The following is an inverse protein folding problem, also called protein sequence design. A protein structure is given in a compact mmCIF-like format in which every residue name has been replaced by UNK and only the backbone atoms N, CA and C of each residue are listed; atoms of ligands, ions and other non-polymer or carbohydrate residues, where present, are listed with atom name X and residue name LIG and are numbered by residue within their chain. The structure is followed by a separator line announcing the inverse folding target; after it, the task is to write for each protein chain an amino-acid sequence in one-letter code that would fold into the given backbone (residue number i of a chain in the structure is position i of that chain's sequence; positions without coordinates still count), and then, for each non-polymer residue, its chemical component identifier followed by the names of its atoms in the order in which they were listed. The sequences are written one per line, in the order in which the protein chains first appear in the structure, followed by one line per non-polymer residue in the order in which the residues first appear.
data_IF_729881604571
#
_entry.id   IF_729881604571
#
_cell.length_a   1.000
_cell.length_b   1.000
_cell.length_c   1.000
_cell.angle_alpha   90.00
_cell.angle_beta   90.00
_cell.angle_gamma   90.00
#
_symmetry.space_group_name_H-M   'P 1'
#
loop_
_entity.id
_entity.type
_entity.pdbx_description
1 polymer ?
#
# COMPACT_ATOMS: atom_id res chain seq x y z
N UNK A 1 53.96 -6.12 -21.62
CA UNK A 1 53.75 -5.94 -23.21
C UNK A 1 53.58 -7.38 -23.54
N UNK A 2 52.16 -7.38 -24.56
CA UNK A 2 51.65 -8.70 -24.36
C UNK A 2 51.07 -9.21 -25.98
N UNK A 3 50.48 -10.21 -26.02
CA UNK A 3 49.65 -10.91 -26.69
C UNK A 3 48.98 -12.58 -26.11
N UNK A 4 48.01 -12.06 -26.17
CA UNK A 4 46.80 -13.47 -25.38
C UNK A 4 46.53 -14.23 -26.45
N UNK A 5 45.18 -14.68 -26.17
CA UNK A 5 44.54 -16.09 -27.09
C UNK A 5 42.96 -15.60 -26.77
N UNK A 6 42.14 -15.27 -27.58
CA UNK A 6 40.43 -14.98 -27.59
C UNK A 6 39.92 -16.79 -26.64
N UNK A 7 39.52 -16.51 -25.91
CA UNK A 7 38.03 -17.44 -25.27
C UNK A 7 37.00 -16.73 -26.20
N UNK A 8 36.13 -17.85 -26.58
CA UNK A 8 35.06 -18.11 -27.85
C UNK A 8 33.73 -17.62 -26.17
N UNK A 9 32.63 -17.16 -26.66
CA UNK A 9 31.53 -17.28 -26.01
C UNK A 9 30.60 -18.49 -25.59
N UNK A 10 30.25 -18.69 -24.59
CA UNK A 10 29.57 -19.75 -24.39
C UNK A 10 28.31 -18.95 -23.48
N UNK A 11 27.35 -18.87 -23.90
CA UNK A 11 25.73 -18.42 -23.78
C UNK A 11 25.22 -19.30 -22.10
N UNK A 12 25.57 -18.81 -21.29
CA UNK A 12 25.07 -19.64 -20.33
C UNK A 12 23.78 -19.26 -19.89
N UNK A 13 23.21 -20.51 -20.58
CA UNK A 13 21.39 -20.37 -20.04
C UNK A 13 20.75 -20.01 -18.44
N UNK A 14 20.54 -18.88 -18.54
CA UNK A 14 19.41 -18.72 -17.32
C UNK A 14 18.45 -19.85 -17.07
N UNK A 15 18.86 -21.01 -16.83
CA UNK A 15 17.86 -21.78 -16.19
C UNK A 15 16.50 -21.30 -15.04
N UNK A 16 15.42 -20.89 -15.52
CA UNK A 16 14.64 -20.40 -14.63
C UNK A 16 14.18 -21.42 -13.95
N UNK A 17 14.99 -21.49 -12.76
CA UNK A 17 14.78 -22.79 -11.67
C UNK A 17 13.02 -21.96 -11.26
N UNK A 18 11.85 -22.78 -10.99
CA UNK A 18 10.78 -22.66 -10.76
C UNK A 18 11.24 -22.30 -8.79
N UNK A 19 10.87 -21.19 -8.72
CA UNK A 19 10.96 -20.77 -7.17
C UNK A 19 9.74 -21.37 -6.16
N UNK A 20 9.68 -22.41 -5.89
CA UNK A 20 8.58 -23.29 -5.43
C UNK A 20 7.43 -21.95 -5.20
N UNK A 21 6.02 -21.99 -5.67
CA UNK A 21 5.27 -21.18 -4.94
C UNK A 21 4.90 -21.46 -2.97
N UNK A 22 5.69 -20.43 -2.31
CA UNK A 22 5.42 -20.31 -0.79
C UNK A 22 4.35 -19.34 -0.29
N UNK A 23 3.48 -19.46 -1.44
CA UNK A 23 2.29 -18.78 -0.93
C UNK A 23 1.09 -19.18 -0.92
N UNK A 24 0.73 -20.11 -0.63
CA UNK A 24 0.03 -20.77 0.17
C UNK A 24 -0.41 -20.20 1.91
N UNK A 25 -1.37 -19.89 2.46
CA UNK A 25 -1.02 -18.96 3.48
C UNK A 25 -0.91 -19.91 4.84
N UNK A 26 0.18 -20.31 5.48
CA UNK A 26 0.52 -20.71 6.55
C UNK A 26 -0.07 -20.33 7.69
N UNK A 27 -1.71 -20.52 7.62
CA UNK A 27 -2.04 -20.49 9.17
C UNK A 27 -0.55 -21.34 10.22
N UNK A 28 0.06 -20.92 11.03
CA UNK A 28 0.80 -22.00 12.10
C UNK A 28 0.29 -22.88 12.19
N UNK A 29 1.12 -23.97 11.37
CA UNK A 29 0.69 -25.56 11.74
C UNK A 29 0.84 -26.20 13.11
N UNK A 30 1.30 -25.47 14.22
CA UNK A 30 0.95 -25.63 15.20
C UNK A 30 0.12 -25.76 16.59
N UNK A 31 -1.13 -25.04 15.91
CA UNK A 31 -2.20 -25.57 15.98
C UNK A 31 -3.77 -25.12 14.84
N UNK A 32 -3.13 -26.16 14.35
CA UNK A 32 -4.42 -26.62 13.14
C UNK A 32 -5.97 -27.02 14.20
N UNK A 33 -6.63 -26.15 15.09
CA UNK A 33 -7.63 -25.96 15.34
C UNK A 33 -8.77 -26.45 14.19
N UNK A 34 -9.13 -27.44 13.87
CA UNK A 34 -10.41 -27.61 13.28
C UNK A 34 -11.89 -26.62 13.89
N UNK A 35 -12.08 -26.09 12.95
CA UNK A 35 -13.33 -24.89 13.28
C UNK A 35 -14.63 -25.97 12.40
N UNK A 36 -15.40 -26.31 12.84
CA UNK A 36 -16.42 -27.14 12.26
C UNK A 36 -17.80 -26.05 12.70
N UNK A 37 -18.59 -25.83 11.21
CA UNK A 37 -19.75 -24.83 11.82
C UNK A 37 -20.94 -25.76 11.58
N UNK A 38 -21.73 -26.33 12.73
CA UNK A 38 -22.77 -26.76 12.93
C UNK A 38 -23.99 -25.89 12.77
N UNK A 39 -24.84 -25.68 12.11
CA UNK A 39 -26.15 -25.40 11.62
C UNK A 39 -27.07 -25.70 12.90
N UNK A 40 -27.34 -25.20 13.56
CA UNK A 40 -28.94 -24.97 14.43
C UNK A 40 -30.21 -23.95 14.48
N UNK A 41 -31.20 -25.28 14.42
CA UNK A 41 -32.48 -24.47 13.81
C UNK A 41 -33.59 -24.56 15.37
N UNK A 42 -34.43 -22.96 15.34
CA UNK A 42 -34.81 -22.97 16.52
C UNK A 42 -33.96 -22.60 17.65
N UNK A 43 -34.55 -23.62 18.78
CA UNK A 43 -33.86 -24.03 20.30
C UNK A 43 -33.38 -24.96 20.20
N UNK A 44 -32.80 -25.88 19.11
CA UNK A 44 -32.47 -26.98 19.01
C UNK A 44 -30.89 -26.91 19.56
N UNK A 45 -30.23 -27.32 20.72
CA UNK A 45 -28.76 -27.94 21.61
C UNK A 45 -28.37 -27.75 20.64
N UNK A 46 -27.33 -26.90 20.83
CA UNK A 46 -25.99 -27.08 19.98
C UNK A 46 -24.57 -27.40 21.07
N UNK A 47 -24.46 -29.31 20.38
CA UNK A 47 -23.60 -29.85 21.25
C UNK A 47 -22.23 -29.41 20.89
N UNK A 48 -21.43 -29.53 22.18
CA UNK A 48 -20.29 -28.83 22.71
C UNK A 48 -19.52 -29.74 21.41
N UNK A 49 -18.04 -29.39 21.00
CA UNK A 49 -17.18 -30.56 20.47
C UNK A 49 -16.56 -31.51 21.72
N UNK A 50 -16.52 -32.79 21.39
CA UNK A 50 -16.33 -34.19 21.86
C UNK A 50 -14.41 -34.05 21.54
N UNK A 51 -13.97 -33.25 20.45
CA UNK A 51 -12.62 -33.27 20.55
C UNK A 51 -11.72 -31.95 21.59
N UNK A 52 -11.11 -31.98 21.89
CA UNK A 52 -10.34 -30.81 22.59
C UNK A 52 -9.73 -30.25 21.62
N UNK A 53 -9.20 -30.06 19.76
CA UNK A 53 -8.55 -29.47 18.92
C UNK A 53 -9.30 -29.15 18.31
N UNK A 54 -11.24 -28.96 18.42
CA UNK A 54 -11.89 -29.12 17.74
C UNK A 54 -12.94 -27.74 18.75
N UNK A 55 -13.22 -26.89 17.24
CA UNK A 55 -14.16 -25.71 18.12
C UNK A 55 -15.40 -25.71 17.71
N UNK A 56 -16.80 -25.93 17.61
CA UNK A 56 -17.90 -25.99 17.13
C UNK A 56 -18.55 -24.81 17.18
N UNK A 57 -19.05 -23.83 16.21
CA UNK A 57 -19.47 -22.44 15.75
C UNK A 57 -20.70 -22.91 15.63
N UNK A 58 -21.86 -22.56 16.21
CA UNK A 58 -23.40 -22.73 16.23
C UNK A 58 -23.44 -21.72 15.33
N UNK A 59 -24.37 -21.48 14.38
CA UNK A 59 -25.24 -20.61 13.68
C UNK A 59 -26.21 -20.97 13.47
N UNK A 60 -27.25 -19.66 13.82
CA UNK A 60 -28.66 -20.08 14.33
C UNK A 60 -29.38 -19.83 13.23
N UNK A 61 -30.61 -20.63 12.95
CA UNK A 61 -31.76 -20.44 12.03
C UNK A 61 -33.01 -20.25 12.55
N UNK A 62 -34.44 -20.44 11.81
CA UNK A 62 -35.09 -19.75 12.62
C UNK A 62 -36.02 -21.59 12.02
N UNK A 63 -36.80 -22.00 13.09
CA UNK A 63 -37.27 -23.27 12.84
C UNK A 63 -38.24 -23.59 11.39
N UNK A 64 -38.61 -22.17 10.60
CA UNK A 64 -39.27 -22.36 8.86
C UNK A 64 -37.83 -22.51 8.02
N UNK A 65 -36.75 -22.54 8.52
CA UNK A 65 -35.70 -22.82 7.89
C UNK A 65 -35.21 -24.10 7.42
N UNK A 66 -35.43 -24.99 8.00
CA UNK A 66 -35.15 -26.57 8.49
C UNK A 66 -35.63 -26.97 7.23
N UNK A 67 -36.54 -26.72 6.37
CA UNK A 67 -36.61 -27.77 5.08
C UNK A 67 -36.79 -26.82 4.37
N UNK A 68 -36.77 -25.38 4.60
CA UNK A 68 -35.81 -24.04 2.97
C UNK A 68 -34.90 -24.19 2.74
N UNK A 69 -34.50 -23.53 1.37
CA UNK A 69 -33.26 -23.78 0.87
C UNK A 69 -33.15 -22.18 1.65
N UNK A 70 -31.24 -22.71 2.26
CA UNK A 70 -30.88 -21.77 2.44
C UNK A 70 -30.78 -20.72 2.29
N UNK A 71 -31.36 -19.08 2.65
CA UNK A 71 -31.74 -17.64 2.56
C UNK A 71 -29.90 -17.36 1.40
N UNK A 72 -29.00 -17.71 1.14
CA UNK A 72 -27.55 -17.24 0.43
C UNK A 72 -28.05 -17.74 -0.76
N UNK A 73 -28.82 -18.98 -0.61
CA UNK A 73 -29.04 -20.26 -1.85
C UNK A 73 -30.56 -19.83 -2.13
N UNK A 74 -31.50 -18.69 -1.82
CA UNK A 74 -32.42 -18.39 -2.44
C UNK A 74 -32.29 -17.11 -3.29
N UNK A 75 -31.15 -17.40 -3.94
CA UNK A 75 -30.96 -16.35 -5.01
C UNK A 75 -31.64 -16.43 -6.25
N UNK A 76 -31.61 -15.62 -7.29
CA UNK A 76 -32.33 -15.69 -8.57
C UNK A 76 -32.05 -16.94 -9.14
N UNK A 77 -32.63 -17.79 -9.57
CA UNK A 77 -32.59 -19.39 -9.92
C UNK A 77 -31.53 -19.03 -11.31
N UNK A 78 -32.12 -17.82 -12.31
CA UNK A 78 -31.33 -17.50 -13.71
C UNK A 78 -30.37 -16.47 -13.50
N UNK A 79 -29.72 -16.35 -12.51
CA UNK A 79 -28.40 -15.60 -12.15
C UNK A 79 -27.06 -16.39 -12.60
N UNK A 80 -26.50 -16.17 -14.20
CA UNK A 80 -25.95 -16.66 -14.39
C UNK A 80 -24.44 -17.07 -13.79
N UNK A 81 -24.32 -16.63 -12.41
CA UNK A 81 -23.14 -17.17 -11.78
C UNK A 81 -24.17 -18.35 -10.94
N UNK A 82 -25.10 -18.46 -10.90
CA UNK A 82 -25.96 -19.97 -10.18
C UNK A 82 -25.57 -21.04 -11.75
N UNK A 83 -25.44 -20.71 -12.55
CA UNK A 83 -25.48 -21.80 -13.60
C UNK A 83 -24.17 -22.92 -13.46
N UNK A 84 -24.43 -24.61 -14.37
CA UNK A 84 -23.61 -24.85 -13.68
C UNK A 84 -22.45 -24.54 -14.70
N UNK A 85 -21.11 -24.66 -14.39
CA UNK A 85 -19.92 -24.93 -14.58
C UNK A 85 -19.84 -25.38 -16.42
N UNK A 86 -20.45 -26.44 -16.92
CA UNK A 86 -20.62 -26.94 -18.06
C UNK A 86 -21.56 -26.20 -19.31
N UNK A 87 -22.27 -25.74 -18.83
CA UNK A 87 -23.18 -24.76 -19.31
C UNK A 87 -22.67 -23.30 -19.57
N UNK A 88 -22.12 -22.87 -18.78
CA UNK A 88 -21.56 -21.47 -18.73
C UNK A 88 -20.38 -21.74 -20.15
N UNK A 89 -19.40 -23.04 -20.26
CA UNK A 89 -18.42 -23.03 -21.02
C UNK A 89 -19.25 -23.56 -22.60
N UNK A 90 -20.17 -24.17 -22.27
CA UNK A 90 -20.97 -24.38 -23.24
C UNK A 90 -21.60 -23.07 -24.99
N UNK A 91 -21.85 -22.16 -23.36
CA UNK A 91 -22.38 -20.97 -24.19
C UNK A 91 -20.79 -20.03 -24.77
N UNK A 92 -19.85 -20.50 -24.26
CA UNK A 92 -18.35 -19.62 -25.30
C UNK A 92 -18.01 -20.20 -26.27
N UNK A 93 -18.25 -21.73 -26.16
CA UNK A 93 -18.13 -22.57 -27.17
C UNK A 93 -19.17 -22.13 -28.60
N UNK A 94 -18.26 -20.89 -29.83
CA UNK A 94 -18.78 -21.16 -31.09
C UNK A 94 -18.32 -21.89 -31.87
N UNK A 95 -17.72 -22.93 -31.30
CA UNK A 95 -17.12 -24.14 -32.80
C UNK A 95 -18.28 -24.70 -33.45
N UNK A 96 -18.71 -25.23 -34.28
CA UNK A 96 -19.78 -25.69 -34.88
C UNK A 96 -21.29 -24.65 -35.27
N UNK A 97 -21.50 -23.35 -34.59
CA UNK A 97 -22.55 -22.27 -34.53
C UNK A 97 -22.15 -21.39 -36.29
N UNK A 98 -22.44 -22.20 -37.45
CA UNK A 98 -22.34 -21.64 -38.57
C UNK A 98 -23.11 -21.32 -39.49
N UNK A 99 -23.63 -20.30 -40.21
CA UNK A 99 -25.00 -19.88 -40.89
C UNK A 99 -25.42 -18.40 -40.84
N UNK A 100 -26.80 -18.66 -41.60
CA UNK A 100 -27.71 -17.58 -41.17
C UNK A 100 -28.23 -17.47 -40.05
N UNK A 101 -28.39 -16.14 -39.29
CA UNK A 101 -28.23 -16.28 -37.77
C UNK A 101 -27.68 -16.72 -36.85
N UNK A 102 -26.16 -17.16 -37.14
CA UNK A 102 -25.22 -17.84 -36.10
C UNK A 102 -24.38 -16.20 -36.06
N UNK A 103 -24.15 -16.00 -34.61
CA UNK A 103 -22.56 -14.98 -34.80
C UNK A 103 -21.47 -15.22 -34.62
N UNK A 104 -21.20 -15.80 -35.66
CA UNK A 104 -19.77 -16.67 -35.57
C UNK A 104 -19.00 -15.76 -36.14
N UNK A 105 -17.58 -16.02 -35.84
CA UNK A 105 -16.68 -14.62 -36.75
C UNK A 105 -16.12 -15.70 -37.45
N UNK A 106 -16.46 -16.65 -38.32
CA UNK A 106 -15.80 -17.36 -39.33
C UNK A 106 -17.25 -17.50 -40.35
N UNK A 107 -17.34 -16.88 -41.50
CA UNK A 107 -18.19 -17.10 -42.18
C UNK A 107 -18.55 -16.15 -43.42
N UNK A 108 -19.45 -15.77 -44.15
CA UNK A 108 -19.90 -14.67 -45.11
C UNK A 108 -20.79 -13.78 -43.94
N UNK A 109 -19.87 -12.57 -43.88
CA UNK A 109 -20.91 -11.65 -43.29
C UNK A 109 -20.44 -12.00 -41.66
N UNK A 110 -19.04 -12.28 -40.74
CA UNK A 110 -19.12 -12.54 -39.74
C UNK A 110 -18.16 -11.39 -39.19
N UNK A 111 -17.44 -10.92 -40.81
CA UNK A 111 -16.60 -9.65 -40.22
C UNK A 111 -17.30 -8.40 -39.52
N UNK A 112 -19.06 -8.29 -40.23
CA UNK A 112 -19.18 -7.19 -40.46
C UNK A 112 -20.11 -6.49 -38.93
N UNK A 113 -19.94 -7.42 -38.02
CA UNK A 113 -20.30 -7.32 -36.56
C UNK A 113 -20.05 -7.74 -35.57
N UNK A 114 -20.03 -9.95 -35.42
CA UNK A 114 -19.69 -10.54 -35.21
C UNK A 114 -18.36 -10.80 -34.17
N UNK A 115 -17.23 -10.27 -34.84
CA UNK A 115 -15.83 -10.00 -35.19
C UNK A 115 -15.86 -9.10 -33.52
N UNK A 116 -16.38 -7.75 -33.67
CA UNK A 116 -16.66 -6.65 -32.95
C UNK A 116 -17.33 -7.05 -31.58
N UNK A 117 -18.14 -7.50 -31.93
CA UNK A 117 -18.97 -8.06 -30.60
C UNK A 117 -18.22 -9.10 -29.89
N UNK A 118 -17.63 -10.09 -30.12
CA UNK A 118 -16.33 -11.00 -29.44
C UNK A 118 -15.43 -10.36 -28.86
N UNK A 119 -14.76 -8.76 -29.77
CA UNK A 119 -13.45 -8.33 -28.81
C UNK A 119 -14.06 -7.54 -27.93
N UNK A 120 -15.15 -7.12 -27.71
CA UNK A 120 -16.15 -6.17 -27.01
C UNK A 120 -16.54 -6.93 -25.57
N UNK A 121 -16.83 -8.78 -25.64
CA UNK A 121 -16.77 -9.20 -24.95
C UNK A 121 -16.24 -9.82 -24.13
N UNK A 122 -14.58 -9.69 -24.79
CA UNK A 122 -13.51 -10.44 -24.55
C UNK A 122 -12.55 -9.28 -23.62
N UNK A 123 -12.87 -7.73 -23.87
CA UNK A 123 -12.61 -7.18 -23.21
C UNK A 123 -13.26 -6.46 -22.08
N UNK A 124 -14.95 -6.85 -22.11
CA UNK A 124 -15.46 -6.52 -21.32
C UNK A 124 -15.11 -7.62 -19.68
N UNK A 125 -14.91 -8.86 -20.44
CA UNK A 125 -14.79 -10.10 -19.54
C UNK A 125 -12.98 -9.93 -18.76
N UNK A 126 -12.26 -9.18 -19.09
CA UNK A 126 -11.26 -8.69 -19.05
C UNK A 126 -10.82 -7.47 -17.95
N UNK A 127 -11.96 -6.65 -17.95
CA UNK A 127 -11.99 -5.54 -17.38
C UNK A 127 -12.78 -5.92 -15.52
N UNK A 128 -13.77 -6.68 -16.06
CA UNK A 128 -14.16 -7.51 -15.26
C UNK A 128 -13.34 -9.09 -14.43
N UNK A 129 -12.22 -9.00 -14.67
CA UNK A 129 -11.17 -10.09 -13.93
C UNK A 129 -11.16 -9.29 -12.58
N UNK A 130 -10.89 -10.87 -12.01
CA UNK A 130 -10.64 -10.33 -10.15
C UNK A 130 -8.94 -9.84 -9.88
N UNK A 131 -8.13 -9.64 -10.89
CA UNK A 131 -6.78 -9.17 -10.27
C UNK A 131 -6.87 -7.99 -11.00
N UNK A 132 -7.69 -7.89 -12.13
CA UNK A 132 -7.85 -5.98 -12.32
C UNK A 132 -8.52 -5.38 -11.15
N UNK A 133 -9.44 -6.02 -10.75
CA UNK A 133 -10.30 -5.13 -9.96
C UNK A 133 -9.85 -5.20 -8.35
N UNK A 134 -9.19 -6.08 -7.69
CA UNK A 134 -8.05 -6.53 -6.95
C UNK A 134 -7.18 -5.15 -7.21
N UNK A 135 -6.30 -5.32 -8.09
CA UNK A 135 -5.40 -3.60 -8.91
C UNK A 135 -5.98 -2.14 -8.42
N UNK A 136 -7.34 -2.44 -8.81
CA UNK A 136 -8.21 -0.97 -8.82
C UNK A 136 -8.33 -0.89 -7.13
N UNK A 137 -8.81 -2.10 -5.75
CA UNK A 137 -8.98 -1.18 -4.76
C UNK A 137 -7.64 -1.10 -3.85
N UNK A 138 -6.68 -2.22 -4.26
CA UNK A 138 -5.16 -1.94 -3.60
C UNK A 138 -4.66 -0.13 -4.05
N UNK A 139 -4.95 0.16 -5.75
CA UNK A 139 -4.90 1.60 -5.68
C UNK A 139 -5.54 3.06 -4.95
N UNK A 140 -7.07 2.19 -5.36
CA UNK A 140 -7.71 3.38 -4.26
C UNK A 140 -7.30 3.09 -2.59
N UNK A 141 -7.54 2.30 -2.22
CA UNK A 141 -6.54 2.13 -0.68
C UNK A 141 -4.99 2.91 -0.41
N UNK A 142 -4.33 2.58 -1.54
CA UNK A 142 -2.90 3.65 -1.57
C UNK A 142 -3.15 5.01 -1.55
N UNK A 143 -3.74 5.19 -2.61
CA UNK A 143 -4.58 6.59 -2.38
C UNK A 143 -5.33 7.43 -1.04
N UNK A 144 -5.96 6.45 -0.81
CA UNK A 144 -6.32 6.97 0.85
C UNK A 144 -5.58 7.15 1.84
N UNK A 145 -4.48 6.44 2.02
CA UNK A 145 -3.29 6.43 2.92
C UNK A 145 -2.18 7.59 1.96
N UNK A 146 -2.09 7.35 0.92
CA UNK A 146 -1.29 9.07 0.99
C UNK A 146 -2.06 10.30 0.92
N UNK A 147 -3.44 10.38 1.06
CA UNK A 147 -4.24 11.67 1.16
C UNK A 147 -3.96 11.88 2.73
N UNK A 148 -3.95 10.96 3.27
CA UNK A 148 -3.75 11.08 4.55
C UNK A 148 -2.64 11.64 4.76
N UNK A 149 -1.14 11.09 4.71
CA UNK A 149 0.01 11.12 4.89
C UNK A 149 0.36 12.98 4.59
N UNK A 150 -0.42 13.10 3.41
CA UNK A 150 -0.35 14.76 2.53
C UNK A 150 -1.08 15.74 3.70
N UNK A 151 -1.63 15.24 4.48
CA UNK A 151 -2.84 15.84 5.12
C UNK A 151 -1.73 16.53 6.79
N UNK A 152 -0.91 14.78 7.09
CA UNK A 152 -0.59 15.15 8.25
C UNK A 152 0.88 15.92 7.70
N UNK A 153 1.48 15.77 6.76
CA UNK A 153 2.37 16.48 5.97
C UNK A 153 2.32 17.90 6.57
N UNK A 154 1.17 18.35 5.53
CA UNK A 154 0.96 19.96 5.75
C UNK A 154 0.64 20.21 7.12
N UNK A 155 -0.09 19.61 8.09
CA UNK A 155 0.05 20.22 9.55
C UNK A 155 1.61 20.56 9.93
N UNK A 156 2.66 19.46 9.89
CA UNK A 156 3.80 19.23 10.71
C UNK A 156 4.51 20.87 9.60
N UNK A 157 4.31 20.97 8.03
CA UNK A 157 5.23 21.73 7.85
C UNK A 157 4.50 23.19 8.12
N UNK A 158 3.27 23.53 8.30
CA UNK A 158 2.50 24.85 8.91
C UNK A 158 3.04 25.34 9.95
N UNK A 159 3.21 23.83 11.07
CA UNK A 159 3.95 24.26 12.80
C UNK A 159 5.23 24.70 12.90
N UNK A 160 6.27 23.95 11.44
CA UNK A 160 7.55 24.09 11.67
C UNK A 160 7.84 25.83 11.07
N UNK A 161 7.01 25.91 9.81
CA UNK A 161 7.44 27.36 9.95
C UNK A 161 6.81 28.52 10.70
N UNK A 162 5.86 28.55 11.24
CA UNK A 162 5.31 28.99 13.03
C UNK A 162 6.60 29.29 13.97
N UNK A 163 7.00 27.57 13.75
CA UNK A 163 7.84 27.81 15.02
C UNK A 163 9.22 28.76 14.10
N UNK A 164 9.65 28.49 13.35
CA UNK A 164 11.11 29.37 12.32
C UNK A 164 10.65 30.92 12.44
N UNK A 165 9.44 31.49 12.57
CA UNK A 165 8.86 32.48 12.38
C UNK A 165 9.11 33.11 13.73
N UNK A 166 8.64 32.61 14.79
CA UNK A 166 8.60 33.25 16.11
C UNK A 166 10.74 33.19 16.19
N UNK A 167 11.52 32.32 16.08
CA UNK A 167 12.61 32.24 16.21
C UNK A 167 13.79 33.20 15.95
N UNK A 168 13.08 33.72 14.33
CA UNK A 168 13.25 34.66 13.75
C UNK A 168 12.91 36.02 14.43
N UNK A 169 11.77 36.28 15.08
CA UNK A 169 11.35 37.51 15.88
C UNK A 169 12.30 37.49 17.06
N UNK A 170 12.37 36.44 17.71
CA UNK A 170 13.05 36.55 18.54
C UNK A 170 14.89 36.67 18.80
N UNK A 171 15.40 36.49 17.63
CA UNK A 171 16.60 36.79 17.19
C UNK A 171 16.59 38.67 17.08
N UNK A 172 15.91 38.63 16.09
CA UNK A 172 15.42 40.66 15.72
C UNK A 172 15.62 40.87 17.50
N UNK A 173 15.02 40.56 18.10
CA UNK A 173 15.14 41.13 19.38
C UNK A 173 16.07 41.46 20.22
N UNK A 174 16.45 40.06 20.27
CA UNK A 174 17.92 40.26 20.51
C UNK A 174 19.52 40.86 20.32
N UNK A 175 18.85 41.16 18.76
CA UNK A 175 20.27 41.59 17.83
C UNK A 175 19.68 43.14 18.32
N UNK A 176 18.42 43.38 18.29
CA UNK A 176 18.47 45.19 18.79
C UNK A 176 18.70 45.65 20.30
N UNK A 177 18.13 44.62 20.79
CA UNK A 177 18.91 44.99 22.76
C UNK A 177 20.35 45.08 22.44
N UNK A 178 21.13 44.30 22.21
CA UNK A 178 22.64 44.17 22.12
C UNK A 178 22.79 45.15 21.05
N UNK A 179 22.45 45.96 20.08
CA UNK A 179 22.69 46.99 19.28
C UNK A 179 22.10 48.44 20.59
N UNK A 180 20.98 47.99 21.04
CA UNK A 180 20.89 49.39 21.92
C UNK A 180 22.05 49.15 23.16
N UNK A 181 22.30 48.38 23.62
CA UNK A 181 23.51 48.18 25.05
C UNK A 181 24.62 48.62 24.05
N UNK A 182 25.14 48.23 23.09
CA UNK A 182 26.63 48.88 22.59
C UNK A 182 26.20 49.98 22.43
N UNK A 183 25.06 50.69 22.05
CA UNK A 183 25.24 52.47 21.49
C UNK A 183 25.04 53.11 23.16
N UNK A 184 25.01 52.61 23.62
CA UNK A 184 24.33 52.91 25.27
C UNK A 184 25.94 52.90 26.12
N UNK A 185 26.91 51.90 25.71
CA UNK A 185 28.27 51.83 25.99
C UNK A 185 29.12 52.69 25.11
N UNK A 186 28.85 53.25 23.66
CA UNK A 186 29.73 53.97 23.39
C UNK A 186 28.98 55.46 23.87
N UNK A 187 28.37 55.58 24.23
CA UNK A 187 27.66 56.93 24.74
C UNK A 187 28.49 57.79 26.09
N UNK A 188 28.97 56.66 27.17
CA UNK A 188 30.07 56.92 28.22
C UNK A 188 31.53 57.13 27.76
N UNK A 189 31.68 57.01 26.33
CA UNK A 189 33.46 57.31 26.48
C UNK A 189 33.47 58.57 25.84
N UNK A 190 32.55 59.76 26.00
CA UNK A 190 32.90 60.94 25.21
C UNK A 190 32.79 62.01 26.27
N UNK A 191 33.30 61.63 27.42
CA UNK A 191 33.26 62.79 28.50
C UNK A 191 34.06 62.51 29.49
N UNK A 192 35.83 62.78 28.89
CA UNK A 192 36.59 62.90 29.52
C UNK A 192 37.77 63.73 28.50
N UNK A 193 37.91 64.98 28.80
CA UNK A 193 38.72 65.54 28.12
C UNK A 193 40.57 64.58 28.36
N UNK A 194 41.16 64.64 27.90
CA UNK A 194 42.68 63.88 27.38
C UNK A 194 43.52 64.57 28.47
N UNK A 195 44.62 64.13 29.53
CA UNK A 195 45.32 64.08 30.03
C UNK A 195 46.38 63.00 29.53
N UNK A 196 47.47 63.40 28.85
CA UNK A 196 48.27 62.36 28.49
C UNK A 196 49.49 61.60 29.64
N UNK A 197 49.35 60.90 30.08
CA UNK A 197 50.19 60.13 30.83
C UNK A 197 50.57 58.51 31.31
N UNK A 198 50.94 58.25 30.94
CA UNK A 198 52.19 56.98 31.50
C UNK A 198 51.72 55.16 30.96
N UNK A 199 52.09 54.85 30.14
CA UNK A 199 52.82 53.49 30.41
C UNK A 199 51.82 52.76 31.38
N UNK A 200 51.80 51.16 30.53
CA UNK A 200 52.16 49.99 30.85
C UNK A 200 51.63 48.56 30.59
N UNK A 201 52.61 48.00 30.20
CA UNK A 201 52.64 46.60 29.48
C UNK A 201 51.93 45.83 29.69
N UNK A 202 51.77 44.79 29.07
CA UNK A 202 51.58 43.15 29.20
C UNK A 202 50.31 42.60 28.21
N UNK A 203 51.09 42.75 26.54
CA UNK A 203 51.48 40.87 26.38
C UNK A 203 50.37 39.82 25.78
N UNK A 204 49.87 39.54 25.09
CA UNK A 204 49.14 37.94 24.52
C UNK A 204 50.01 37.71 22.71
N UNK A 205 49.54 36.83 22.47
CA UNK A 205 50.08 35.39 23.04
C UNK A 205 51.03 34.48 21.73
N UNK A 206 51.02 32.96 22.00
CA UNK A 206 49.87 32.11 21.40
C UNK A 206 49.79 31.14 21.77
N UNK A 207 48.97 30.05 21.43
CA UNK A 207 48.01 29.21 21.25
C UNK A 207 49.10 27.78 20.84
N UNK A 208 48.25 26.81 21.86
CA UNK A 208 48.54 25.14 21.33
C UNK A 208 47.12 24.26 21.36
N UNK A 209 46.80 23.51 20.69
CA UNK A 209 46.03 22.55 20.82
C UNK A 209 45.91 21.12 21.61
N UNK A 210 44.89 20.52 21.83
CA UNK A 210 44.63 19.13 21.85
C UNK A 210 44.38 18.79 23.52
N UNK A 211 42.89 17.83 23.56
CA UNK A 211 42.78 16.92 24.12
C UNK A 211 41.36 16.05 24.16
N UNK A 212 40.98 15.08 23.69
CA UNK A 212 39.60 14.66 23.97
C UNK A 212 39.29 13.80 24.97
N UNK A 213 37.64 13.80 25.75
CA UNK A 213 37.82 13.00 26.98
C UNK A 213 37.14 11.61 26.29
N UNK A 214 37.30 10.73 27.58
CA UNK A 214 36.97 9.22 27.13
C UNK A 214 35.44 8.93 27.60
#
# INVERSE_FOLDING_TARGET
MPKGPLIVAATFGLIAAPIPAWAQSEVPADVAERIVQKPVYGDDECEPSVDADEIVVCVRFDESERYRIPPNLRGDPNDPKNQAWALRVQSLETVGATGTNSCSPVGVGGFTGCTTQLINNYYSAQRNNADVQAGRLIEQARQERLSRIDEEAALVEAAELERQSELEAYRKQREAEEAAAAQAAGSDVQLTPDNPGSDDSLTVPPTAEDAPPS
#
